data_IF_625174424489
#
_entry.id   IF_625174424489
#
_cell.length_a   1.000
_cell.length_b   1.000
_cell.length_c   1.000
_cell.angle_alpha   90.00
_cell.angle_beta   90.00
_cell.angle_gamma   90.00
#
_symmetry.space_group_name_H-M   'P 1'
#
loop_
_entity.id
_entity.type
_entity.pdbx_description
1 polymer ?
#
# COMPACT_ATOMS: atom_id res chain seq x y z
N UNK A 1 -0.46 15.72 10.88
CA UNK A 1 -1.34 14.70 10.21
C UNK A 1 -0.48 13.17 10.11
N UNK A 2 -1.23 12.28 11.19
CA UNK A 2 0.23 11.17 11.04
C UNK A 2 -0.73 10.25 10.03
N UNK A 3 0.39 9.48 9.21
CA UNK A 3 -0.22 8.84 8.28
C UNK A 3 -0.11 7.66 8.89
N UNK A 4 -1.76 7.21 9.39
CA UNK A 4 -1.93 5.80 10.07
C UNK A 4 -1.89 4.63 9.09
N UNK A 5 -0.79 3.84 9.03
CA UNK A 5 -0.38 2.44 8.12
C UNK A 5 -1.71 0.93 8.47
N UNK A 6 -2.46 1.26 9.49
CA UNK A 6 -3.09 0.31 10.09
C UNK A 6 -4.76 0.93 9.18
N UNK A 7 -5.12 1.48 8.08
CA UNK A 7 -5.97 1.82 6.91
C UNK A 7 -6.04 0.41 6.05
N UNK A 8 -7.25 -0.27 6.03
CA UNK A 8 -7.02 -1.71 5.56
C UNK A 8 -6.76 -1.70 3.94
N UNK A 9 -6.01 -2.12 2.99
CA UNK A 9 -5.50 -2.34 1.99
C UNK A 9 -6.68 -1.91 0.95
N UNK A 10 -8.00 -2.92 1.41
CA UNK A 10 -9.23 -2.50 0.68
C UNK A 10 -9.32 -0.91 0.78
N UNK A 11 -9.60 -0.67 1.95
CA UNK A 11 -9.91 1.10 2.15
C UNK A 11 -9.09 2.04 0.93
N UNK A 12 -7.86 1.87 1.20
CA UNK A 12 -6.72 2.69 -0.09
C UNK A 12 -7.39 2.28 -1.08
N UNK A 13 -7.51 1.19 -1.69
CA UNK A 13 -7.99 0.73 -2.92
C UNK A 13 -9.73 1.19 -3.33
N UNK A 14 -10.52 1.54 -2.25
CA UNK A 14 -11.73 2.16 -2.49
C UNK A 14 -11.77 3.79 -2.76
N UNK A 15 -10.79 4.47 -1.74
CA UNK A 15 -10.65 5.92 -2.13
C UNK A 15 -9.77 6.26 -2.91
N UNK A 16 -9.15 5.56 -4.08
CA UNK A 16 -8.75 5.42 -5.31
C UNK A 16 -9.54 5.11 -6.37
N UNK A 17 -10.56 4.93 -6.31
CA UNK A 17 -12.15 5.06 -7.11
C UNK A 17 -11.41 3.64 -8.00
N UNK A 18 -10.85 2.04 -7.00
CA UNK A 18 -10.17 0.84 -7.48
C UNK A 18 -11.23 -0.02 -7.28
N UNK A 19 -11.85 -0.97 -7.96
CA UNK A 19 -12.88 -1.79 -7.56
C UNK A 19 -12.30 -3.24 -7.02
N UNK A 20 -10.81 -3.46 -7.50
CA UNK A 20 -10.29 -5.23 -7.62
C UNK A 20 -8.81 -4.68 -6.61
N UNK A 21 -8.87 -5.14 -5.68
CA UNK A 21 -7.38 -5.67 -4.99
C UNK A 21 -6.32 -6.11 -6.78
N UNK A 22 -7.05 -7.14 -6.96
CA UNK A 22 -5.93 -7.42 -8.13
C UNK A 22 -5.30 -6.88 -9.45
N UNK A 23 -6.00 -5.17 -9.83
CA UNK A 23 -6.08 -4.51 -10.57
C UNK A 23 -4.85 -3.37 -9.78
N UNK A 24 -5.39 -3.22 -8.36
CA UNK A 24 -4.26 -2.13 -7.61
C UNK A 24 -3.12 -2.83 -7.59
N UNK A 25 -2.89 -3.93 -7.34
CA UNK A 25 -1.32 -4.89 -7.20
C UNK A 25 -0.97 -4.58 -8.39
N UNK A 26 -1.37 -5.07 -9.44
CA UNK A 26 -1.04 -5.25 -10.73
C UNK A 26 -0.43 -3.94 -11.08
N UNK A 27 -1.21 -2.54 -11.17
CA UNK A 27 -0.75 -1.62 -11.33
C UNK A 27 0.24 -0.64 -10.38
N UNK A 28 0.21 -1.29 -8.93
CA UNK A 28 1.41 -0.37 -7.77
C UNK A 28 2.41 -1.21 -8.13
N UNK A 29 2.82 -2.70 -8.35
CA UNK A 29 3.98 -3.91 -9.16
C UNK A 29 4.62 -2.93 -10.60
N UNK A 30 3.77 -2.70 -11.40
CA UNK A 30 3.83 -1.99 -12.51
C UNK A 30 4.68 -0.81 -12.05
N UNK A 31 4.20 0.21 -11.50
CA UNK A 31 4.84 1.61 -10.99
C UNK A 31 6.19 1.35 -10.20
N UNK A 32 5.94 0.76 -8.93
CA UNK A 32 6.93 0.29 -7.92
C UNK A 32 7.58 -0.22 -7.97
N UNK A 33 7.71 -1.74 -8.63
CA UNK A 33 8.43 -3.15 -8.90
C UNK A 33 8.15 -3.76 -8.00
N UNK A 34 7.68 -3.41 -6.78
CA UNK A 34 6.93 -4.36 -5.57
C UNK A 34 5.73 -3.90 -5.53
N UNK A 35 5.32 -5.05 -4.92
CA UNK A 35 3.37 -5.36 -4.44
C UNK A 35 3.38 -4.08 -3.22
N UNK A 36 2.15 -3.86 -2.88
CA UNK A 36 1.52 -3.25 -1.56
C UNK A 36 2.32 -3.53 -0.66
N UNK A 37 1.88 -4.75 -0.45
CA UNK A 37 1.96 -5.36 1.10
C UNK A 37 3.72 -5.37 1.75
N UNK A 38 4.53 -5.69 0.15
CA UNK A 38 5.94 -5.52 0.67
C UNK A 38 6.25 -4.05 0.92
N UNK A 39 6.55 -3.19 0.07
CA UNK A 39 6.25 -1.73 0.34
C UNK A 39 5.44 -1.11 1.75
N UNK A 40 4.28 -1.55 2.25
CA UNK A 40 3.90 -1.21 3.58
C UNK A 40 5.11 -1.87 4.61
N UNK A 41 5.47 -3.13 4.53
CA UNK A 41 6.41 -3.68 5.32
C UNK A 41 7.82 -3.22 5.17
N UNK A 42 8.31 -2.48 3.94
CA UNK A 42 9.76 -1.94 3.80
C UNK A 42 9.27 -0.37 4.85
N UNK A 43 8.21 0.23 4.16
CA UNK A 43 7.60 1.45 5.36
C UNK A 43 7.79 0.68 6.96
N UNK A 44 7.01 -0.10 7.25
CA UNK A 44 7.32 0.01 8.81
C UNK A 44 8.33 -0.70 9.19
N UNK A 45 9.41 -1.01 8.49
CA UNK A 45 10.79 -1.40 9.25
C UNK A 45 11.53 -0.26 8.89
N UNK A 46 11.33 0.32 8.39
CA UNK A 46 12.18 1.43 8.19
C UNK A 46 11.75 2.62 9.27
N UNK A 47 10.45 2.94 9.79
CA UNK A 47 9.94 3.76 11.05
C UNK A 47 10.17 2.97 12.05
N UNK A 48 10.21 1.89 12.40
CA UNK A 48 11.02 0.86 13.58
C UNK A 48 12.28 1.40 13.87
N UNK A 49 13.37 2.02 13.01
CA UNK A 49 14.41 2.57 12.73
C UNK A 49 15.11 3.60 13.64
N UNK A 50 13.38 4.46 13.78
CA UNK A 50 14.19 5.97 13.79
C UNK A 50 13.34 6.20 15.02
#
# INVERSE_FOLDING_TARGET
MKYDISIPLTEVIYRLGMQTQSYFTKAFKKEYGKTPTQFIQDLMAAKAEL
#
